data_IF_487677370941
#
_entry.id   IF_487677370941
#
_cell.length_a   1.000
_cell.length_b   1.000
_cell.length_c   1.000
_cell.angle_alpha   90.00
_cell.angle_beta   90.00
_cell.angle_gamma   90.00
#
_symmetry.space_group_name_H-M   'P 1'
#
loop_
_entity.id
_entity.type
_entity.pdbx_description
1 polymer ?
#
# COMPACT_ATOMS: atom_id res chain seq x y z
N UNK A 1 9.44 -3.72 6.24
CA UNK A 1 8.51 -4.60 7.39
C UNK A 1 7.22 -3.03 6.89
N UNK A 2 5.80 -3.84 7.39
CA UNK A 2 4.83 -3.18 7.58
C UNK A 2 4.78 -1.19 7.65
N UNK A 3 5.56 -0.90 8.51
CA UNK A 3 6.08 0.56 8.34
C UNK A 3 5.93 1.99 6.88
N UNK A 4 6.38 0.96 5.83
CA UNK A 4 6.56 1.45 4.83
C UNK A 4 5.89 1.36 3.76
N UNK A 5 4.54 0.72 4.73
CA UNK A 5 2.58 0.45 3.39
C UNK A 5 2.85 2.15 3.21
N UNK A 6 2.44 2.30 2.26
CA UNK A 6 2.00 3.91 1.54
C UNK A 6 2.98 5.46 2.06
N UNK A 7 4.90 5.39 2.26
CA UNK A 7 5.07 5.57 2.60
C UNK A 7 6.47 5.66 1.95
N UNK A 8 6.51 5.50 0.85
CA UNK A 8 8.28 5.35 -0.01
C UNK A 8 9.03 5.88 0.24
N UNK A 9 9.14 7.06 0.75
CA UNK A 9 10.15 8.46 1.42
C UNK A 9 10.52 7.94 2.27
N UNK A 10 9.95 6.57 3.20
CA UNK A 10 10.43 6.73 4.80
C UNK A 10 12.02 6.28 4.73
N UNK A 11 12.40 5.34 3.33
CA UNK A 11 13.72 4.89 3.77
C UNK A 11 14.54 6.24 3.61
N UNK A 12 13.97 7.43 2.69
CA UNK A 12 14.60 8.78 2.46
C UNK A 12 14.85 9.58 4.22
N UNK A 13 13.95 9.32 4.79
CA UNK A 13 13.83 9.84 6.32
C UNK A 13 14.77 9.20 7.16
N UNK A 14 14.79 7.60 7.05
CA UNK A 14 15.99 6.91 7.70
C UNK A 14 17.16 6.95 7.49
N UNK A 15 17.71 7.19 5.96
CA UNK A 15 18.72 7.52 5.69
C UNK A 15 19.43 8.79 6.27
N UNK A 16 18.12 10.33 6.04
CA UNK A 16 18.74 11.16 6.52
C UNK A 16 18.95 11.22 8.24
N UNK A 17 18.01 10.56 9.09
CA UNK A 17 18.10 10.64 10.50
C UNK A 17 19.47 10.12 10.48
N UNK A 18 19.83 8.94 10.42
CA UNK A 18 21.02 7.94 10.40
C UNK A 18 22.56 8.66 10.28
N UNK A 19 22.18 9.59 9.17
CA UNK A 19 23.17 10.77 8.80
C UNK A 19 23.30 11.82 9.64
N UNK A 20 22.92 11.81 10.85
CA UNK A 20 22.65 13.46 11.99
C UNK A 20 21.87 14.11 11.59
N UNK A 21 21.04 14.20 10.13
CA UNK A 21 20.11 15.06 9.92
C UNK A 21 18.86 15.32 10.69
N UNK A 22 18.14 16.66 10.37
CA UNK A 22 16.77 16.15 11.11
C UNK A 22 15.63 15.63 10.39
N UNK A 23 14.81 15.09 11.63
CA UNK A 23 13.80 14.51 10.96
C UNK A 23 12.47 15.24 10.49
N UNK A 24 12.56 14.87 9.28
CA UNK A 24 11.66 15.96 8.35
C UNK A 24 10.09 15.50 8.87
N UNK A 25 9.50 16.41 8.89
CA UNK A 25 7.86 16.98 8.94
C UNK A 25 7.46 15.66 8.10
N UNK A 26 5.93 15.46 8.22
CA UNK A 26 5.07 14.75 7.26
C UNK A 26 5.04 15.16 6.05
N UNK A 27 5.29 14.76 4.60
CA UNK A 27 4.82 15.29 3.51
C UNK A 27 3.15 15.49 3.26
N UNK A 28 3.16 16.77 2.97
CA UNK A 28 1.91 17.32 2.52
C UNK A 28 1.27 16.64 1.57
N UNK A 29 -0.03 16.62 1.18
CA UNK A 29 -0.92 15.68 0.37
C UNK A 29 -0.29 16.15 -1.41
N UNK A 30 -0.05 17.01 -1.53
CA UNK A 30 0.21 17.35 -3.03
C UNK A 30 2.07 16.48 -3.04
N UNK A 31 2.97 16.65 -2.05
CA UNK A 31 3.33 15.67 -2.50
C UNK A 31 3.45 14.11 -2.44
N UNK A 32 2.46 13.62 -1.72
CA UNK A 32 1.69 12.17 -1.51
C UNK A 32 0.78 12.00 -3.02
N UNK A 33 0.04 13.08 -3.32
CA UNK A 33 -0.16 12.36 -4.37
C UNK A 33 0.71 12.25 -5.42
N UNK A 34 1.77 12.94 -6.03
CA UNK A 34 2.92 13.24 -6.65
C UNK A 34 3.12 11.66 -6.91
N UNK A 35 3.80 11.07 -5.85
CA UNK A 35 4.41 9.38 -5.02
C UNK A 35 2.90 8.66 -6.01
N UNK A 36 1.67 9.15 -5.61
CA UNK A 36 0.74 7.96 -5.86
C UNK A 36 0.77 7.74 -7.57
N UNK A 37 0.97 8.84 -8.02
CA UNK A 37 0.83 9.03 -9.59
C UNK A 37 1.61 8.21 -10.37
N UNK A 38 2.91 8.69 -9.62
CA UNK A 38 4.06 7.83 -10.20
C UNK A 38 4.13 6.76 -9.89
N UNK A 39 3.56 5.83 -9.09
CA UNK A 39 3.35 4.67 -8.53
C UNK A 39 2.49 3.81 -9.47
N UNK A 40 1.47 4.66 -9.70
CA UNK A 40 0.40 3.30 -10.51
C UNK A 40 1.04 3.12 -11.85
N UNK A 41 1.81 4.49 -12.64
CA UNK A 41 2.50 4.60 -14.17
C UNK A 41 3.45 3.40 -14.44
N UNK A 42 4.18 3.45 -12.87
CA UNK A 42 5.06 2.54 -12.81
C UNK A 42 5.03 0.98 -12.50
N UNK A 43 3.57 0.74 -12.01
CA UNK A 43 3.25 -0.26 -11.84
C UNK A 43 2.44 -1.14 -13.41
N UNK A 44 1.69 -0.36 -14.03
CA UNK A 44 1.13 -0.18 -15.46
C UNK A 44 2.22 -0.40 -16.51
N UNK A 45 3.58 0.30 -16.50
CA UNK A 45 4.93 -0.22 -17.11
C UNK A 45 5.41 -1.53 -16.92
N UNK A 46 5.50 -1.87 -15.26
CA UNK A 46 5.65 -3.40 -14.59
C UNK A 46 5.36 -4.40 -15.48
N UNK A 47 4.01 -3.97 -15.48
CA UNK A 47 2.94 -5.23 -16.26
C UNK A 47 2.80 -5.18 -17.60
N UNK A 48 3.51 -4.14 -18.56
CA UNK A 48 3.57 -3.92 -19.51
C UNK A 48 2.50 -3.43 -20.32
N UNK A 49 1.85 -2.43 -20.05
CA UNK A 49 0.97 -1.68 -20.13
C UNK A 49 1.84 -0.42 -20.48
N UNK A 50 1.13 0.54 -21.91
CA UNK A 50 1.54 2.00 -21.95
C UNK A 50 -0.14 2.84 -21.18
N UNK A 51 0.68 4.28 -21.37
CA UNK A 51 0.04 5.20 -20.24
C UNK A 51 -1.98 5.17 -20.30
N UNK A 52 -2.19 4.67 -21.31
CA UNK A 52 -3.69 4.25 -21.19
C UNK A 52 -4.60 3.04 -20.39
N UNK A 53 -3.92 2.18 -20.20
CA UNK A 53 -4.80 1.35 -19.29
C UNK A 53 -4.05 0.02 -19.01
N UNK A 54 -3.09 -0.50 -18.28
CA UNK A 54 -3.30 -1.82 -17.93
C UNK A 54 -4.30 -2.43 -16.82
N UNK A 55 -5.33 -2.54 -16.75
CA UNK A 55 -6.41 -3.22 -15.64
C UNK A 55 -5.20 -3.98 -14.80
N UNK A 56 -4.22 -4.53 -15.36
CA UNK A 56 -3.52 -5.32 -13.70
C UNK A 56 -2.87 -3.83 -12.76
N UNK A 57 -2.17 -2.94 -13.92
CA UNK A 57 -1.06 -2.34 -12.68
C UNK A 57 -2.48 -1.11 -12.20
N UNK A 58 -3.52 -0.61 -12.34
CA UNK A 58 -4.26 -0.25 -11.84
C UNK A 58 -5.19 -0.93 -10.66
N UNK A 59 -5.31 -2.23 -10.38
CA UNK A 59 -5.87 -3.10 -10.15
C UNK A 59 -5.06 -3.27 -8.62
N UNK A 60 -3.95 -3.21 -8.91
CA UNK A 60 -2.66 -4.14 -8.15
C UNK A 60 -2.57 -2.04 -7.24
N UNK A 61 -2.66 -1.07 -7.88
CA UNK A 61 -2.00 -0.07 -7.27
C UNK A 61 -3.30 -0.02 -5.99
N UNK A 62 -5.17 -0.57 -6.52
CA UNK A 62 -5.99 -0.09 -5.69
C UNK A 62 -5.94 -0.21 -3.72
N UNK A 63 -4.82 -1.20 -3.56
CA UNK A 63 -4.41 -1.88 -2.19
C UNK A 63 -3.89 -0.75 -1.91
N UNK A 64 -3.08 -0.02 -2.74
CA UNK A 64 -1.89 0.90 -1.86
C UNK A 64 -2.57 2.21 -1.55
N UNK A 65 -3.88 2.79 -1.90
CA UNK A 65 -4.64 3.77 -1.59
C UNK A 65 -4.69 4.17 0.11
N UNK A 66 -5.15 2.83 0.80
CA UNK A 66 -5.83 3.09 1.88
C UNK A 66 -4.35 3.65 2.45
N UNK A 67 -3.40 2.79 2.34
CA UNK A 67 -1.93 3.02 3.13
C UNK A 67 -1.21 3.87 2.84
N UNK A 68 -1.48 4.90 1.86
CA UNK A 68 -1.03 6.23 1.27
C UNK A 68 -1.62 7.44 2.70
N UNK A 69 -3.35 7.21 2.14
CA UNK A 69 -4.22 8.44 2.66
C UNK A 69 -4.47 7.88 4.23
N UNK A 70 -3.47 6.76 4.87
CA UNK A 70 -3.72 7.05 6.33
C UNK A 70 -3.23 8.40 6.99
N UNK A 71 -4.13 8.83 7.75
CA UNK A 71 -3.66 10.44 8.95
C UNK A 71 -4.44 10.78 7.92
N UNK A 72 -4.32 11.41 6.40
CA UNK A 72 -4.90 12.24 6.20
C UNK A 72 -6.88 12.42 6.32
N UNK A 73 -7.44 13.83 6.28
CA UNK A 73 -8.87 13.92 6.58
C UNK A 73 -9.42 13.89 5.08
N UNK A 74 -9.29 13.83 4.30
CA UNK A 74 -9.70 13.60 2.80
C UNK A 74 -11.07 12.81 2.56
N UNK A 75 -11.43 12.30 3.56
CA UNK A 75 -13.01 11.79 3.93
C UNK A 75 -12.45 10.17 3.04
N UNK A 76 -14.53 9.63 3.33
CA UNK A 76 -13.91 8.26 2.96
C UNK A 76 -14.38 8.01 1.42
N UNK A 77 -15.44 8.89 1.17
CA UNK A 77 -16.18 9.14 -0.74
C UNK A 77 -14.73 8.84 -1.25
N UNK A 78 -14.15 9.67 -1.43
CA UNK A 78 -12.42 9.65 -2.16
C UNK A 78 -11.66 8.66 -2.09
N UNK A 79 -11.55 7.90 -0.88
CA UNK A 79 -11.06 6.91 -0.96
C UNK A 79 -11.47 5.78 -1.54
N UNK A 80 -12.89 5.53 -1.71
CA UNK A 80 -13.77 4.70 -2.27
C UNK A 80 -13.73 4.40 -3.62
N UNK A 81 -13.91 5.94 -4.41
CA UNK A 81 -13.68 6.13 -5.74
C UNK A 81 -12.42 5.48 -5.83
N UNK A 82 -11.56 5.83 -5.38
CA UNK A 82 -9.85 5.73 -5.88
C UNK A 82 -9.63 4.28 -6.20
N UNK A 83 -10.42 3.61 -5.21
CA UNK A 83 -9.95 2.21 -4.45
C UNK A 83 -10.84 1.53 -6.02
N UNK A 84 -11.95 1.86 -6.34
CA UNK A 84 -12.45 1.27 -7.65
C UNK A 84 -12.17 1.48 -9.00
N UNK A 85 -11.06 2.53 -9.15
CA UNK A 85 -10.98 3.49 -10.03
C UNK A 85 -10.57 2.50 -11.27
N UNK A 86 -10.68 2.50 -12.56
CA UNK A 86 -10.31 1.30 -13.48
C UNK A 86 -8.79 1.83 -14.53
N UNK A 87 -9.31 3.32 -14.05
CA UNK A 87 -7.50 3.34 -15.30
C UNK A 87 -6.78 4.55 -14.54
N UNK A 88 -5.88 4.59 -15.45
CA UNK A 88 -4.73 6.19 -14.81
C UNK A 88 -5.26 7.01 -14.70
N UNK A 89 -5.66 7.60 -16.03
CA UNK A 89 -6.60 9.20 -15.94
C UNK A 89 -7.63 9.01 -15.11
N UNK A 90 -8.92 7.93 -14.66
CA UNK A 90 -9.79 8.18 -13.76
C UNK A 90 -8.66 8.25 -12.07
N UNK A 91 -7.63 7.25 -11.61
CA UNK A 91 -6.88 7.79 -10.66
C UNK A 91 -6.15 9.20 -10.42
N UNK A 92 -5.42 9.48 -11.39
CA UNK A 92 -4.76 11.09 -12.01
C UNK A 92 -6.35 12.13 -11.21
N UNK A 93 -7.45 12.02 -12.39
CA UNK A 93 -8.61 13.08 -11.89
C UNK A 93 -8.93 13.29 -10.54
N UNK A 94 -9.01 11.85 -9.94
CA UNK A 94 -9.38 11.90 -8.49
C UNK A 94 -8.52 12.18 -7.69
N UNK A 95 -7.31 12.12 -7.82
CA UNK A 95 -6.52 12.43 -7.39
C UNK A 95 -6.16 14.42 -7.30
N UNK A 96 -6.19 14.65 -8.18
CA UNK A 96 -6.28 15.78 -8.60
C UNK A 96 -7.45 16.68 -8.02
N UNK A 97 -8.32 16.05 -8.48
CA UNK A 97 -10.03 17.30 -7.26
C UNK A 97 -9.13 16.92 -5.77
N UNK A 98 -9.16 15.31 -5.26
CA UNK A 98 -8.46 15.26 -4.10
C UNK A 98 -7.69 16.69 -3.69
N UNK A 99 -6.55 17.10 -4.41
CA UNK A 99 -5.67 18.14 -3.89
C UNK A 99 -6.29 19.46 -4.43
N UNK A 100 -7.22 19.43 -5.25
CA UNK A 100 -7.79 20.65 -5.27
C UNK A 100 -9.23 21.21 -3.70
N UNK A 101 -9.97 20.04 -3.57
CA UNK A 101 -10.97 20.17 -2.65
C UNK A 101 -9.98 20.70 -1.08
N UNK A 102 -9.04 19.95 -1.03
CA UNK A 102 -8.50 19.63 0.38
C UNK A 102 -7.39 20.88 0.67
N UNK A 103 -6.79 20.85 -1.05
CA UNK A 103 -5.25 21.77 -1.23
C UNK A 103 -4.08 20.97 -0.71
N UNK A 104 -3.22 21.75 -1.44
CA UNK A 104 -1.56 20.79 -1.76
C UNK A 104 -1.34 20.54 -0.21
N UNK A 105 -0.95 21.68 0.45
CA UNK A 105 -0.73 22.18 1.93
C UNK A 105 -1.21 20.94 3.10
N UNK A 106 -2.24 20.23 2.65
CA UNK A 106 -3.06 19.14 3.87
C UNK A 106 -2.13 18.84 4.14
N UNK A 107 -1.60 18.42 5.30
CA UNK A 107 -1.19 17.13 5.95
C UNK A 107 -2.03 16.54 6.74
N UNK A 108 -1.61 15.64 7.28
CA UNK A 108 -2.02 14.12 8.55
C UNK A 108 -2.43 14.75 9.42
N UNK A 109 -3.39 14.94 10.16
CA UNK A 109 -3.91 14.89 11.33
C UNK A 109 -2.92 14.63 12.25
N UNK A 110 -3.48 15.50 13.96
CA UNK A 110 -1.87 15.19 14.80
C UNK A 110 -1.97 14.05 15.41
N UNK A 111 -1.05 13.23 15.28
CA UNK A 111 -0.49 11.68 15.87
C UNK A 111 -0.45 10.90 14.62
N UNK A 112 -1.02 11.26 13.45
CA UNK A 112 -1.83 10.65 12.14
C UNK A 112 -0.67 9.86 11.32
N UNK A 113 0.68 10.50 11.71
CA UNK A 113 2.33 9.83 11.19
C UNK A 113 2.29 8.98 12.03
N UNK A 114 1.54 8.34 13.28
CA UNK A 114 2.08 7.16 14.35
C UNK A 114 0.59 5.77 13.81
N UNK A 115 -0.05 6.00 12.54
CA UNK A 115 -1.57 5.57 12.90
C UNK A 115 -0.26 3.95 12.07
N UNK A 116 -0.65 2.74 12.60
CA UNK A 116 -0.39 1.31 11.88
C UNK A 116 -0.74 1.80 9.98
N UNK A 117 -0.30 0.83 9.60
CA UNK A 117 -0.58 0.36 8.40
C UNK A 117 -0.68 -1.01 8.00
N UNK A 118 -0.99 -1.53 7.17
CA UNK A 118 -1.40 -2.90 7.27
C UNK A 118 -2.58 -3.88 8.00
N UNK A 119 -2.06 -5.28 8.54
CA UNK A 119 -2.81 -6.03 8.96
C UNK A 119 -2.82 -5.79 10.53
N UNK A 120 -3.16 -5.19 11.65
CA UNK A 120 -3.13 -5.20 13.01
C UNK A 120 -3.29 -6.24 13.87
N UNK A 121 -4.05 -7.44 13.21
CA UNK A 121 -4.43 -8.77 14.07
C UNK A 121 -3.07 -9.41 14.70
N UNK A 122 -3.21 -10.03 15.84
CA UNK A 122 -2.43 -10.70 16.21
C UNK A 122 -1.64 -12.18 15.86
N UNK A 123 -0.54 -12.89 16.16
CA UNK A 123 -0.24 -13.73 15.32
C UNK A 123 -1.62 -14.99 15.19
N UNK A 124 -1.54 -15.20 14.07
CA UNK A 124 -2.45 -16.28 13.44
C UNK A 124 -1.88 -17.89 14.00
N UNK A 125 -2.92 -18.47 14.82
CA UNK A 125 -2.26 -19.68 15.43
C UNK A 125 -2.34 -20.64 13.94
N UNK A 126 -1.18 -21.13 13.48
CA UNK A 126 -0.46 -22.13 12.81
C UNK A 126 -0.85 -23.65 12.98
N UNK A 127 -1.83 -24.33 12.49
CA UNK A 127 -1.62 -25.60 12.81
C UNK A 127 -0.69 -26.29 12.05
N UNK A 128 -0.12 -27.57 12.44
CA UNK A 128 0.73 -28.61 11.63
C UNK A 128 -0.40 -29.29 10.87
N UNK A 129 -0.23 -29.90 9.56
CA UNK A 129 -1.05 -30.80 9.58
C UNK A 129 -1.02 -32.04 10.30
N UNK A 130 -1.96 -33.27 10.07
CA UNK A 130 -1.60 -34.02 10.80
C UNK A 130 -0.40 -35.22 10.83
N UNK A 131 0.06 -35.80 11.30
CA UNK A 131 1.76 -36.51 10.91
C UNK A 131 2.83 -35.47 10.93
N UNK A 132 2.73 -34.51 10.81
CA UNK A 132 3.87 -33.49 10.05
C UNK A 132 5.09 -33.66 11.08
N UNK A 133 4.86 -33.60 12.71
CA UNK A 133 6.15 -33.95 13.68
C UNK A 133 6.61 -35.44 13.69
N UNK A 134 5.77 -36.32 12.88
CA UNK A 134 6.05 -37.84 12.90
C UNK A 134 6.97 -38.38 11.85
N UNK A 135 6.76 -37.41 10.63
CA UNK A 135 8.01 -37.43 9.61
C UNK A 135 8.64 -36.63 9.25
N UNK A 136 9.50 -35.66 9.92
CA UNK A 136 10.24 -34.95 9.74
C UNK A 136 11.08 -34.29 8.64
N UNK A 137 11.80 -35.83 7.92
CA UNK A 137 12.33 -35.73 6.95
C UNK A 137 11.18 -36.50 5.44
N UNK A 138 9.75 -36.02 5.53
CA UNK A 138 9.18 -36.72 4.39
C UNK A 138 9.10 -35.69 3.12
N UNK A 139 9.92 -36.20 2.22
CA UNK A 139 10.48 -35.29 1.40
C UNK A 139 8.62 -35.12 0.17
N UNK A 140 7.84 -35.84 0.43
CA UNK A 140 6.71 -36.18 -0.24
C UNK A 140 5.91 -34.63 -0.17
N UNK A 141 5.71 -34.43 -1.53
CA UNK A 141 5.23 -33.12 -1.73
C UNK A 141 3.96 -33.19 -1.61
N UNK A 142 2.84 -32.29 -0.52
CA UNK A 142 1.63 -32.83 -0.45
C UNK A 142 0.82 -32.33 -1.57
N UNK A 143 -0.39 -32.86 -1.67
CA UNK A 143 -1.18 -32.79 -2.95
C UNK A 143 -1.88 -31.45 -2.63
N UNK A 144 -1.66 -30.64 -3.41
CA UNK A 144 -1.33 -28.84 -3.61
C UNK A 144 -3.22 -28.80 -3.35
N UNK A 145 -3.75 -29.93 -4.22
CA UNK A 145 -5.54 -29.82 -3.80
C UNK A 145 -5.90 -29.54 -1.98
N UNK A 146 -5.17 -30.20 -1.33
CA UNK A 146 -5.48 -30.54 0.31
C UNK A 146 -5.13 -29.47 0.83
N UNK A 147 -4.49 -28.72 0.90
CA UNK A 147 -3.13 -27.78 1.73
C UNK A 147 -3.76 -26.74 1.17
N UNK A 148 -4.18 -25.39 0.56
CA UNK A 148 -4.81 -24.38 -0.09
C UNK A 148 -5.18 -23.69 1.00
N UNK A 149 -5.06 -23.57 2.42
CA UNK A 149 -5.69 -22.87 3.06
C UNK A 149 -5.17 -21.14 3.15
N UNK A 150 -5.09 -20.98 2.15
CA UNK A 150 -4.90 -19.31 2.44
C UNK A 150 -4.04 -18.43 3.21
N UNK A 151 -3.02 -18.74 3.09
CA UNK A 151 -1.92 -17.67 3.41
C UNK A 151 -1.82 -16.72 2.33
N UNK A 152 -3.21 -15.64 2.79
CA UNK A 152 -3.45 -14.45 1.58
C UNK A 152 -4.75 -13.89 2.30
N UNK A 153 -5.62 -13.87 3.12
CA UNK A 153 -6.89 -13.21 3.41
C UNK A 153 -7.05 -13.15 4.83
#
# INVERSE_FOLDING_TARGET
>A
GRGCLGRPWLFADLVAAFAGGEVLPPRNLGFVVEVMKRHVRSLAEHFGADDIGSTRGVRDFRKHVSWYLTGFPVGGEIRHRLATADSILAIDDLLDEMVSIHGSHLTVVEGGEYLRRGKTSGPIRVSLPDGYRGCLNDMVVPDDNDVMAVSGG
#
